data_IF_278816363110
#
_entry.id   IF_278816363110
#
_cell.length_a   1.000
_cell.length_b   1.000
_cell.length_c   1.000
_cell.angle_alpha   90.00
_cell.angle_beta   90.00
_cell.angle_gamma   90.00
#
_symmetry.space_group_name_H-M   'P 1'
#
loop_
_entity.id
_entity.type
_entity.pdbx_description
1 polymer ?
#
# COMPACT_ATOMS: atom_id res chain seq x y z
N UNK A 1 -8.43 10.69 -7.70
CA UNK A 1 -9.93 10.58 -6.69
C UNK A 1 -9.44 8.74 -6.33
N UNK A 2 -9.17 8.43 -5.03
CA UNK A 2 -9.07 6.66 -4.83
C UNK A 2 -10.94 6.28 -4.94
N UNK A 3 -10.92 5.54 -5.36
CA UNK A 3 -12.42 4.66 -5.90
C UNK A 3 -13.03 4.06 -4.05
N UNK A 4 -11.91 3.27 -3.75
CA UNK A 4 -12.16 2.97 -2.29
C UNK A 4 -12.86 4.24 -1.41
N UNK A 5 -12.43 5.36 -1.23
CA UNK A 5 -12.54 6.73 -0.69
C UNK A 5 -14.26 6.89 -0.70
N UNK A 6 -14.22 6.78 -2.17
CA UNK A 6 -15.75 6.96 -3.02
C UNK A 6 -16.75 6.36 -2.08
N UNK A 7 -16.35 4.90 -2.11
CA UNK A 7 -17.24 3.88 -1.93
C UNK A 7 -17.60 3.72 -0.85
N UNK A 8 -16.41 4.22 0.39
CA UNK A 8 -16.53 4.09 2.07
C UNK A 8 -17.63 5.45 1.89
N UNK A 9 -18.08 6.61 0.84
CA UNK A 9 -19.02 7.88 1.50
C UNK A 9 -20.21 7.66 1.04
N UNK A 10 -20.32 6.41 -0.12
CA UNK A 10 -21.45 5.75 -0.91
C UNK A 10 -22.27 5.23 -0.35
N UNK A 11 -24.07 5.65 -0.46
CA UNK A 11 -25.17 5.05 0.40
C UNK A 11 -25.21 3.28 -0.06
N UNK A 12 -25.65 2.58 0.78
CA UNK A 12 -25.44 1.33 0.81
C UNK A 12 -26.36 0.56 -0.95
N UNK A 13 -27.52 1.28 -0.94
CA UNK A 13 -28.09 1.07 -2.32
C UNK A 13 -27.47 1.52 -3.54
N UNK A 14 -26.30 2.35 -3.74
CA UNK A 14 -25.64 2.89 -4.73
C UNK A 14 -24.63 2.05 -5.14
N UNK A 15 -24.06 1.05 -3.94
CA UNK A 15 -22.89 0.01 -4.00
C UNK A 15 -23.11 -1.11 -5.26
N UNK A 16 -24.38 -1.50 -5.93
CA UNK A 16 -24.81 -2.01 -6.56
C UNK A 16 -24.79 -1.61 -8.32
N UNK A 17 -25.17 -0.34 -8.03
CA UNK A 17 -24.83 0.36 -9.14
C UNK A 17 -23.16 0.52 -9.44
N UNK A 18 -22.43 0.99 -8.63
CA UNK A 18 -20.97 1.16 -8.67
C UNK A 18 -20.34 -0.57 -9.29
N UNK A 19 -20.67 -1.36 -8.29
CA UNK A 19 -20.10 -2.82 -8.57
C UNK A 19 -20.63 -2.97 -10.09
N UNK A 20 -21.40 -2.49 -10.66
CA UNK A 20 -21.20 -2.75 -11.99
C UNK A 20 -21.17 -1.71 -13.19
N UNK A 21 -20.59 -0.48 -12.56
CA UNK A 21 -19.68 0.52 -13.20
C UNK A 21 -18.51 -0.22 -13.04
N UNK A 22 -17.74 -0.62 -12.43
CA UNK A 22 -16.32 -0.75 -12.37
C UNK A 22 -16.25 -2.18 -12.49
N UNK A 23 -17.28 -3.35 -12.94
CA UNK A 23 -17.47 -4.92 -13.47
C UNK A 23 -16.82 -5.54 -12.57
N UNK A 24 -16.79 -5.21 -11.09
CA UNK A 24 -16.38 -6.18 -9.77
C UNK A 24 -17.82 -7.08 -9.02
N UNK A 25 -17.13 -7.62 -8.83
CA UNK A 25 -18.55 -8.58 -8.11
C UNK A 25 -19.00 -8.35 -6.46
N UNK A 26 -19.84 -7.96 -6.35
CA UNK A 26 -20.94 -6.90 -5.39
C UNK A 26 -20.52 -7.51 -4.02
N UNK A 27 -20.45 -8.59 -3.67
CA UNK A 27 -20.19 -9.29 -2.71
C UNK A 27 -18.14 -8.90 -1.77
N UNK A 28 -17.34 -8.96 -3.39
CA UNK A 28 -15.50 -8.38 -2.95
C UNK A 28 -16.36 -6.46 -2.92
N UNK A 29 -17.17 -5.77 -3.40
CA UNK A 29 -16.94 -4.30 -3.10
C UNK A 29 -18.06 -4.05 -1.99
N UNK A 30 -18.79 -4.64 -1.27
CA UNK A 30 -19.48 -4.70 -0.13
C UNK A 30 -18.62 -5.10 0.92
N UNK A 31 -17.62 -6.10 0.86
CA UNK A 31 -16.60 -6.54 1.79
C UNK A 31 -15.22 -5.39 1.89
N UNK A 32 -15.12 -4.59 0.71
CA UNK A 32 -13.88 -3.55 0.69
C UNK A 32 -14.71 -2.77 1.06
N UNK A 33 -15.66 -2.42 1.18
CA UNK A 33 -16.96 -0.79 2.08
C UNK A 33 -16.97 -1.26 3.00
N UNK A 34 -17.31 -2.20 4.19
CA UNK A 34 -16.80 -2.95 5.58
C UNK A 34 -15.64 -2.25 5.39
N UNK A 35 -14.59 -2.89 5.51
CA UNK A 35 -13.40 -2.71 5.49
C UNK A 35 -12.49 -1.40 4.89
N UNK A 36 -13.20 -0.34 4.37
CA UNK A 36 -12.20 0.87 4.20
C UNK A 36 -11.23 0.57 3.35
N UNK A 37 -11.09 -1.05 3.03
CA UNK A 37 -9.33 -0.97 2.29
C UNK A 37 -9.98 -2.32 1.56
N UNK A 38 -9.31 -2.83 0.96
CA UNK A 38 -8.92 -3.32 0.11
C UNK A 38 -8.54 -5.13 0.58
N UNK A 39 -9.58 -5.46 0.50
CA UNK A 39 -9.26 -7.51 1.05
C UNK A 39 -8.21 -8.21 1.13
N UNK A 40 -6.92 -7.53 -0.12
CA UNK A 40 -5.59 -8.21 -0.56
C UNK A 40 -4.61 -7.56 0.20
N UNK A 41 -3.69 -7.59 0.00
CA UNK A 41 -2.48 -7.32 0.00
C UNK A 41 -2.02 -5.98 -1.19
N UNK A 42 -2.12 -4.92 -1.11
CA UNK A 42 -1.74 -4.22 -2.21
C UNK A 42 0.14 -4.12 -2.23
N UNK A 43 0.52 -4.40 -3.37
CA UNK A 43 1.54 -4.47 -4.12
C UNK A 43 1.69 -3.16 -5.19
N UNK A 44 2.88 -2.41 -4.41
CA UNK A 44 3.51 -1.30 -5.59
C UNK A 44 4.62 -2.08 -6.46
N UNK A 45 3.86 -1.54 -7.84
CA UNK A 45 5.40 -2.24 -9.06
C UNK A 45 5.17 -1.13 -9.70
N UNK A 46 6.55 -1.38 -10.65
CA UNK A 46 6.59 -0.02 -11.14
C UNK A 46 7.85 0.96 -11.30
N UNK A 47 8.85 1.27 -11.62
CA UNK A 47 9.44 2.11 -11.68
C UNK A 47 10.13 2.30 -10.34
N UNK A 48 10.01 1.44 -9.18
CA UNK A 48 10.94 1.53 -8.08
C UNK A 48 12.28 1.13 -8.10
N UNK A 49 12.92 2.30 -8.07
CA UNK A 49 14.09 2.33 -8.64
C UNK A 49 15.18 2.73 -7.53
N UNK A 50 14.50 3.87 -6.76
CA UNK A 50 15.31 4.35 -5.54
C UNK A 50 14.39 4.36 -4.18
N UNK A 51 15.87 4.14 -2.78
CA UNK A 51 15.16 3.45 -1.78
C UNK A 51 13.48 5.16 -1.03
N UNK A 52 13.69 6.30 -1.74
CA UNK A 52 12.87 7.50 -1.74
C UNK A 52 11.55 7.09 -2.04
N UNK A 53 11.49 6.39 -3.76
CA UNK A 53 10.41 5.71 -4.16
C UNK A 53 9.54 4.78 -3.46
N UNK A 54 10.52 3.41 -3.04
CA UNK A 54 9.76 2.50 -1.86
C UNK A 54 9.69 3.15 -0.78
N UNK A 55 9.82 3.95 -0.10
CA UNK A 55 9.57 5.33 1.47
C UNK A 55 7.90 5.85 1.18
N UNK A 56 7.91 6.34 -0.16
CA UNK A 56 6.68 7.05 -0.78
C UNK A 56 5.03 5.84 -0.81
N UNK A 57 5.83 4.44 -1.49
CA UNK A 57 4.80 3.43 -1.16
C UNK A 57 4.13 3.20 -0.10
N UNK A 58 5.16 2.69 1.11
CA UNK A 58 5.25 2.70 2.25
C UNK A 58 3.82 3.71 3.31
N UNK A 59 3.90 5.07 2.19
CA UNK A 59 3.25 5.73 3.26
C UNK A 59 1.99 5.63 2.60
N UNK A 60 1.98 5.51 1.75
CA UNK A 60 0.09 4.92 1.10
C UNK A 60 -0.35 3.10 1.60
N UNK A 61 0.70 2.76 2.49
CA UNK A 61 0.20 1.46 3.07
C UNK A 61 0.20 0.40 1.92
N UNK A 62 0.77 0.41 0.83
CA UNK A 62 1.16 -0.36 -0.41
C UNK A 62 2.70 -0.65 -0.10
N UNK A 63 3.00 -2.07 0.17
CA UNK A 63 4.22 -2.52 0.25
C UNK A 63 4.83 -2.61 -1.40
N UNK A 64 6.10 -1.93 -1.31
CA UNK A 64 6.83 -1.85 -2.55
C UNK A 64 7.43 -3.39 -3.00
N UNK A 65 7.13 -3.88 -4.42
CA UNK A 65 8.05 -4.80 -4.99
C UNK A 65 9.15 -4.44 -6.34
N UNK A 66 10.32 -4.97 -6.05
CA UNK A 66 11.24 -4.64 -7.13
C UNK A 66 10.89 -5.72 -8.38
N UNK A 67 10.66 -5.27 -9.18
CA UNK A 67 10.28 -6.28 -10.80
C UNK A 67 11.27 -5.27 -11.90
N UNK A 68 12.10 -4.68 -11.55
CA UNK A 68 12.74 -3.80 -12.88
C UNK A 68 14.18 -4.08 -12.87
N UNK A 69 14.11 -4.57 -14.37
CA UNK A 69 15.35 -4.91 -14.97
C UNK A 69 16.01 -4.18 -14.92
N UNK A 70 16.36 -2.53 -14.56
CA UNK A 70 17.34 -1.70 -14.13
C UNK A 70 18.03 -1.86 -12.90
N UNK A 71 16.89 -2.50 -12.14
CA UNK A 71 17.93 -3.31 -10.74
C UNK A 71 18.68 -3.87 -10.79
N UNK A 72 18.27 -5.02 -11.75
CA UNK A 72 18.74 -6.44 -12.32
C UNK A 72 20.03 -5.73 -13.00
N UNK A 73 20.12 -4.55 -13.53
CA UNK A 73 21.99 -4.55 -14.39
C UNK A 73 22.76 -3.88 -13.61
N UNK A 74 22.67 -3.87 -12.49
CA UNK A 74 23.44 -3.29 -11.85
C UNK A 74 24.63 -4.34 -11.21
N UNK A 75 25.44 -4.07 -11.39
CA UNK A 75 26.54 -5.69 -11.21
C UNK A 75 27.14 -5.91 -10.04
N UNK A 76 26.64 -4.88 -9.01
CA UNK A 76 27.04 -5.58 -7.44
C UNK A 76 25.58 -5.54 -6.47
N UNK A 77 24.78 -6.49 -6.66
CA UNK A 77 23.37 -6.44 -6.29
C UNK A 77 23.22 -6.45 -4.34
N UNK A 78 24.88 -6.75 -3.96
CA UNK A 78 24.60 -6.95 -2.66
C UNK A 78 25.03 -5.21 -2.03
N UNK A 79 25.08 -4.49 -2.25
CA UNK A 79 25.41 -3.65 -1.80
C UNK A 79 23.51 -2.67 -1.72
N UNK A 80 23.61 -2.36 -3.24
CA UNK A 80 22.20 -1.63 -3.10
C UNK A 80 21.24 -1.98 -2.57
N UNK A 81 20.50 -3.46 -3.01
CA UNK A 81 19.27 -3.86 -1.93
C UNK A 81 19.64 -4.07 -1.15
N UNK A 82 20.90 -4.52 -0.21
CA UNK A 82 20.34 -4.51 1.23
C UNK A 82 20.48 -3.00 1.97
N UNK A 83 20.84 -1.93 1.59
CA UNK A 83 20.86 -0.55 1.80
C UNK A 83 19.41 -0.45 1.10
N UNK A 84 18.79 -0.98 0.31
CA UNK A 84 17.44 -0.75 0.13
C UNK A 84 16.15 -1.18 1.35
N UNK A 85 16.69 -3.02 1.39
CA UNK A 85 16.50 -3.44 2.76
C UNK A 85 15.77 -2.78 4.19
N UNK A 86 17.82 -2.32 4.57
CA UNK A 86 17.56 -1.29 5.30
C UNK A 86 16.77 -0.19 5.51
N UNK A 87 16.44 0.53 4.43
CA UNK A 87 16.09 1.64 4.81
C UNK A 87 14.47 1.09 4.58
N UNK A 88 13.57 0.33 3.82
CA UNK A 88 12.46 -0.52 4.18
C UNK A 88 12.28 -0.86 5.84
N UNK A 89 13.27 -1.50 6.23
CA UNK A 89 13.23 -2.06 7.56
C UNK A 89 13.04 -1.04 8.27
N UNK A 90 13.98 -0.19 8.33
CA UNK A 90 14.01 1.18 9.29
C UNK A 90 12.36 2.40 9.23
N UNK A 91 12.14 2.24 7.68
CA UNK A 91 10.83 3.05 7.73
C UNK A 91 9.61 2.23 8.54
N UNK A 92 9.76 1.22 8.49
CA UNK A 92 8.78 -0.04 9.09
C UNK A 92 8.63 0.26 10.73
N UNK A 93 10.44 0.18 11.62
CA UNK A 93 10.84 0.55 12.85
C UNK A 93 10.17 1.46 13.16
N UNK A 94 10.09 2.68 12.38
CA UNK A 94 9.51 4.01 12.84
C UNK A 94 8.31 4.18 12.50
N UNK A 95 7.44 3.21 11.89
CA UNK A 95 6.33 3.54 11.98
C UNK A 95 5.53 2.50 13.14
N UNK A 96 6.30 1.12 13.68
CA UNK A 96 6.11 1.24 14.88
C UNK A 96 6.14 1.87 16.11
N UNK A 97 7.42 3.00 16.43
CA UNK A 97 7.87 3.74 17.56
C UNK A 97 6.59 4.40 17.09
N UNK A 98 6.09 5.61 15.81
CA UNK A 98 5.26 6.39 16.22
C UNK A 98 3.71 5.76 16.37
N UNK A 99 3.16 4.77 16.44
CA UNK A 99 2.24 4.23 16.69
C UNK A 99 2.04 4.24 18.34
N UNK A 100 3.14 3.22 18.67
CA UNK A 100 3.09 2.83 19.95
C UNK A 100 3.57 4.32 21.01
N UNK A 101 4.27 5.23 19.90
CA UNK A 101 3.92 6.62 21.07
C UNK A 101 2.45 7.20 20.93
N UNK A 102 1.76 7.25 19.97
CA UNK A 102 0.31 7.67 20.06
C UNK A 102 -0.44 6.64 21.14
N UNK A 103 -0.04 5.35 20.91
CA UNK A 103 -0.94 5.00 22.05
C UNK A 103 -0.36 5.36 23.64
N UNK A 104 0.26 5.48 23.73
CA UNK A 104 1.05 5.67 25.03
C UNK A 104 0.27 7.36 25.43
N UNK A 105 -0.03 7.76 24.38
CA UNK A 105 -0.49 9.31 24.81
C UNK A 105 -1.66 9.29 24.98
N UNK A 106 -2.46 8.35 24.83
CA UNK A 106 -4.30 7.74 24.72
C UNK A 106 -4.73 7.19 26.02
N UNK A 107 -3.54 6.75 26.90
CA UNK A 107 -3.34 6.23 28.44
C UNK A 107 -3.35 7.43 29.36
#
# INVERSE_FOLDING_TARGET
MSQIRLLNNMDDDEVFAFSKTIQASYDLVAQSKQMGRLPVVLFATGGIVTPADAALTMQFWIEPILTSPRYAAVQNHSKPRQEMLKALLSFMEAGIDQEAAQIRKRK
#
